data_IF_313659616251
#
_entry.id   IF_313659616251
#
_cell.length_a   1.000
_cell.length_b   1.000
_cell.length_c   1.000
_cell.angle_alpha   90.00
_cell.angle_beta   90.00
_cell.angle_gamma   90.00
#
_symmetry.space_group_name_H-M   'P 1'
#
loop_
_entity.id
_entity.type
_entity.pdbx_description
1 polymer ?
#
# COMPACT_ATOMS: atom_id res chain seq x y z
N UNK A 1 8.22 20.83 -21.62
CA UNK A 1 7.18 19.71 -21.79
C UNK A 1 7.65 18.24 -21.08
N UNK A 2 8.63 18.33 -20.70
CA UNK A 2 8.66 16.90 -20.09
C UNK A 2 8.29 16.37 -18.93
N UNK A 3 7.83 17.30 -17.35
CA UNK A 3 7.45 17.56 -16.82
C UNK A 3 5.84 16.42 -16.33
N UNK A 4 5.05 16.88 -17.34
CA UNK A 4 4.04 16.15 -17.19
C UNK A 4 4.25 14.63 -17.75
N UNK A 5 4.66 14.47 -18.60
CA UNK A 5 4.92 13.04 -19.23
C UNK A 5 5.70 12.06 -17.62
N UNK A 6 6.04 12.56 -16.64
CA UNK A 6 7.02 11.69 -15.57
C UNK A 6 5.67 11.37 -14.73
N UNK A 7 5.20 12.72 -14.17
CA UNK A 7 4.00 12.63 -13.62
C UNK A 7 3.29 11.72 -13.96
N UNK A 8 2.17 11.82 -15.21
CA UNK A 8 1.56 10.50 -15.77
C UNK A 8 2.07 9.24 -15.40
N UNK A 9 3.35 9.54 -15.44
CA UNK A 9 4.11 7.83 -15.25
C UNK A 9 4.05 7.68 -13.81
N UNK A 10 4.22 8.13 -13.27
CA UNK A 10 4.41 8.16 -11.43
C UNK A 10 2.65 8.19 -11.06
N UNK A 11 1.71 8.53 -11.35
CA UNK A 11 0.55 8.13 -11.38
C UNK A 11 -0.11 6.94 -11.81
N UNK A 12 0.46 6.77 -13.50
CA UNK A 12 -0.11 5.56 -13.87
C UNK A 12 0.57 4.20 -12.96
N UNK A 13 1.65 4.39 -13.20
CA UNK A 13 2.62 3.25 -11.78
C UNK A 13 1.65 3.21 -10.58
N UNK A 14 1.22 4.50 -10.07
CA UNK A 14 0.82 3.47 -8.82
C UNK A 14 -0.71 3.42 -8.98
N UNK A 15 -1.37 4.30 -10.41
CA UNK A 15 -2.92 3.10 -10.15
C UNK A 15 -2.94 1.72 -10.97
N UNK A 16 -1.71 1.54 -12.44
CA UNK A 16 -1.66 -0.04 -12.50
C UNK A 16 -1.07 -0.68 -10.73
N UNK A 17 -0.47 -0.60 -10.05
CA UNK A 17 -0.61 -1.30 -8.84
C UNK A 17 -1.60 -1.37 -8.05
N UNK A 18 -2.71 -0.63 -7.83
CA UNK A 18 -3.93 -0.51 -7.61
C UNK A 18 -4.81 -1.47 -8.46
N UNK A 19 -4.62 -1.43 -9.74
CA UNK A 19 -5.32 -2.25 -11.32
C UNK A 19 -5.02 -3.66 -10.49
N UNK A 20 -3.76 -3.84 -10.11
CA UNK A 20 -3.15 -5.31 -10.26
C UNK A 20 -3.77 -5.97 -8.81
N UNK A 21 -3.59 -5.10 -7.71
CA UNK A 21 -4.47 -5.55 -6.73
C UNK A 21 -5.86 -6.47 -6.98
N UNK A 22 -6.95 -4.95 -7.69
CA UNK A 22 -7.87 -4.81 -7.51
C UNK A 22 -8.36 -6.67 -8.56
N UNK A 23 -7.25 -6.67 -9.48
CA UNK A 23 -7.48 -7.70 -10.36
C UNK A 23 -7.23 -8.84 -10.06
N UNK A 24 -6.56 -9.05 -8.26
CA UNK A 24 -6.07 -10.18 -8.23
C UNK A 24 -7.22 -10.34 -6.66
N UNK A 25 -7.89 -9.17 -6.43
CA UNK A 25 -9.07 -9.63 -5.49
C UNK A 25 -10.28 -9.38 -6.34
N UNK A 26 -10.77 -9.42 -7.46
CA UNK A 26 -11.21 -10.28 -8.34
C UNK A 26 -11.66 -11.79 -8.52
N UNK A 27 -9.82 -12.11 -8.95
CA UNK A 27 -9.68 -13.68 -9.21
C UNK A 27 -9.83 -13.92 -8.01
N UNK A 28 -9.30 -13.65 -6.98
CA UNK A 28 -10.08 -14.50 -5.52
C UNK A 28 -11.36 -14.39 -5.30
N UNK A 29 -11.84 -13.13 -5.34
CA UNK A 29 -13.57 -13.20 -5.54
C UNK A 29 -14.12 -14.75 -6.27
N UNK A 30 -13.87 -14.61 -7.32
CA UNK A 30 -14.43 -15.21 -8.47
C UNK A 30 -14.11 -16.74 -7.86
N UNK A 31 -13.08 -17.05 -6.99
CA UNK A 31 -12.51 -18.21 -6.97
C UNK A 31 -13.36 -18.80 -5.82
N UNK A 32 -14.07 -17.89 -4.65
CA UNK A 32 -14.99 -18.33 -3.99
C UNK A 32 -16.21 -18.45 -4.34
N UNK A 33 -16.75 -18.03 -5.74
CA UNK A 33 -17.87 -17.88 -6.37
C UNK A 33 -17.77 -19.66 -7.15
N UNK A 34 -16.63 -20.17 -7.33
CA UNK A 34 -16.46 -21.72 -7.38
C UNK A 34 -15.76 -21.47 -9.22
N UNK A 35 -15.17 -20.68 -9.50
CA UNK A 35 -14.44 -20.96 -10.38
C UNK A 35 -12.92 -20.37 -10.00
N UNK A 36 -12.15 -21.26 -10.79
CA UNK A 36 -10.76 -21.96 -9.91
C UNK A 36 -9.76 -21.68 -10.59
N UNK A 37 -9.73 -19.87 -10.83
CA UNK A 37 -8.28 -19.60 -11.27
C UNK A 37 -7.65 -18.83 -10.72
N UNK A 38 -6.31 -19.53 -10.03
CA UNK A 38 -5.56 -19.39 -9.24
C UNK A 38 -3.99 -19.02 -9.90
N UNK A 39 -3.87 -17.90 -9.28
CA UNK A 39 -2.17 -17.45 -9.74
C UNK A 39 -0.83 -18.32 -9.72
N UNK A 40 -1.77 -19.68 -9.17
CA UNK A 40 -0.57 -21.23 -9.14
C UNK A 40 -0.68 -22.24 -9.91
N UNK A 41 -2.12 -21.89 -10.73
CA UNK A 41 -2.55 -22.74 -12.25
C UNK A 41 -1.27 -23.45 -12.68
N UNK A 42 -0.93 -24.31 -12.79
CA UNK A 42 0.14 -25.51 -13.97
C UNK A 42 1.47 -25.09 -12.73
N UNK A 43 1.57 -24.23 -11.28
CA UNK A 43 2.75 -24.59 -10.58
C UNK A 43 2.65 -26.18 -9.71
N UNK A 44 3.93 -26.53 -8.89
CA UNK A 44 3.56 -27.44 -8.40
C UNK A 44 3.09 -27.18 -6.59
N UNK A 45 2.53 -25.60 -6.39
CA UNK A 45 2.00 -24.70 -5.14
C UNK A 45 0.82 -24.91 -5.61
N UNK A 46 0.42 -25.55 -6.32
CA UNK A 46 -1.57 -25.14 -7.20
C UNK A 46 -2.23 -25.83 -5.53
N UNK A 47 -2.22 -27.32 -5.71
CA UNK A 47 -2.93 -27.64 -4.25
C UNK A 47 -2.79 -27.25 -3.05
N UNK A 48 -1.47 -26.51 -2.45
CA UNK A 48 -1.38 -25.82 -1.23
C UNK A 48 -2.05 -24.33 -1.17
N UNK A 49 -1.77 -23.57 -2.92
CA UNK A 49 -2.24 -22.50 -2.69
C UNK A 49 -4.01 -22.52 -2.58
N UNK A 50 -4.78 -23.60 -3.44
CA UNK A 50 -6.32 -23.66 -3.10
C UNK A 50 -6.57 -24.13 -1.40
N UNK A 51 -5.90 -24.90 -0.68
CA UNK A 51 -6.48 -25.26 0.27
C UNK A 51 -6.16 -23.67 1.15
N UNK A 52 -5.11 -22.73 0.42
CA UNK A 52 -4.79 -21.25 1.51
C UNK A 52 -5.87 -20.65 1.01
N UNK A 53 -6.84 -20.50 0.07
CA UNK A 53 -7.72 -19.93 -0.34
C UNK A 53 -9.30 -20.11 0.07
N UNK A 54 -9.19 -21.24 0.27
CA UNK A 54 -10.06 -21.94 1.01
C UNK A 54 -10.14 -21.80 2.71
N UNK A 55 -9.15 -21.38 2.95
CA UNK A 55 -8.90 -20.91 4.65
C UNK A 55 -8.73 -22.33 4.83
N UNK A 56 -8.56 -23.74 4.35
CA UNK A 56 -7.92 -25.03 4.71
C UNK A 56 -6.60 -25.16 5.89
N UNK A 57 -7.00 -24.74 6.97
CA UNK A 57 -5.55 -24.69 7.92
C UNK A 57 -4.84 -26.37 7.84
N UNK A 58 -5.81 -27.14 8.15
CA UNK A 58 -5.30 -28.67 8.04
C UNK A 58 -4.63 -28.84 6.81
N UNK A 59 -5.46 -28.52 5.55
CA UNK A 59 -4.32 -28.73 4.00
C UNK A 59 -3.12 -28.19 3.92
N UNK A 60 -3.33 -26.82 4.58
CA UNK A 60 -2.24 -25.89 4.81
C UNK A 60 -0.95 -26.29 5.57
N UNK A 61 -1.25 -26.64 6.71
CA UNK A 61 0.01 -28.00 7.48
C UNK A 61 0.23 -29.03 6.95
N UNK A 62 -0.73 -30.02 6.31
CA UNK A 62 -0.11 -31.22 5.29
C UNK A 62 0.75 -30.77 4.30
N UNK A 63 0.47 -29.74 3.54
CA UNK A 63 1.14 -29.28 2.04
C UNK A 63 2.83 -28.73 2.43
N UNK A 64 2.34 -27.30 3.40
CA UNK A 64 3.54 -26.48 3.42
C UNK A 64 5.09 -27.44 3.88
N UNK A 65 5.86 -26.86 3.17
CA UNK A 65 7.28 -26.74 3.12
C UNK A 65 7.91 -25.88 3.03
N UNK A 66 9.06 -25.78 3.92
CA UNK A 66 10.01 -24.51 3.62
C UNK A 66 10.20 -24.26 2.22
N UNK A 67 10.46 -25.00 1.40
CA UNK A 67 10.14 -24.87 -0.09
C UNK A 67 9.73 -24.55 -1.09
N UNK A 68 8.48 -24.94 -0.35
CA UNK A 68 7.10 -24.56 -0.95
C UNK A 68 6.36 -23.29 -0.34
N UNK A 69 6.78 -22.80 1.34
CA UNK A 69 6.39 -21.38 1.36
C UNK A 69 7.48 -20.16 0.62
N UNK A 70 8.37 -20.81 0.28
CA UNK A 70 9.31 -19.87 -1.06
C UNK A 70 8.78 -19.79 -2.21
N UNK A 71 8.07 -20.87 -2.72
CA UNK A 71 7.65 -20.53 -4.15
C UNK A 71 6.82 -19.62 -4.58
N UNK A 72 6.76 -19.18 -5.85
CA UNK A 72 5.88 -18.01 -6.23
C UNK A 72 5.24 -18.32 -7.24
N UNK A 73 3.67 -18.08 -7.18
CA UNK A 73 2.83 -17.56 -8.44
C UNK A 73 3.32 -16.79 -9.84
N UNK A 74 2.29 -16.95 -10.53
CA UNK A 74 2.76 -15.94 -12.00
C UNK A 74 2.40 -14.36 -11.21
N UNK A 75 3.20 -13.75 -11.81
CA UNK A 75 3.61 -12.28 -11.14
C UNK A 75 4.38 -12.48 -10.02
N UNK A 76 5.21 -13.70 -9.96
CA UNK A 76 6.10 -13.78 -8.50
C UNK A 76 4.83 -13.52 -7.00
N UNK A 77 3.52 -13.77 -7.03
CA UNK A 77 2.83 -13.92 -5.90
C UNK A 77 3.28 -14.50 -4.97
N UNK A 78 3.40 -14.44 -3.69
CA UNK A 78 3.37 -15.19 -2.23
C UNK A 78 2.75 -15.74 -1.82
N UNK A 79 2.54 -17.26 -1.34
CA UNK A 79 1.48 -17.68 -0.51
C UNK A 79 0.90 -16.66 0.48
N UNK A 80 1.60 -16.18 1.17
CA UNK A 80 0.81 -15.08 2.32
C UNK A 80 0.32 -13.98 1.51
N UNK A 81 0.96 -13.33 0.72
CA UNK A 81 -0.03 -12.80 -0.11
C UNK A 81 -1.07 -12.83 -0.91
N UNK A 82 -1.17 -14.43 -1.38
CA UNK A 82 -2.43 -15.13 -2.01
C UNK A 82 -3.73 -15.25 -1.17
N UNK A 83 -3.13 -15.07 0.49
CA UNK A 83 -4.17 -15.75 1.52
C UNK A 83 -4.31 -14.19 1.90
N UNK A 84 -3.92 -13.05 2.27
CA UNK A 84 -4.26 -11.65 2.65
C UNK A 84 -5.48 -11.38 1.10
N UNK A 85 -4.96 -11.34 -0.04
CA UNK A 85 -5.98 -11.23 -1.56
C UNK A 85 -7.01 -12.30 -1.25
N UNK A 86 -7.20 -13.50 -0.82
CA UNK A 86 -8.57 -14.33 -0.81
C UNK A 86 -9.14 -13.84 0.53
N UNK A 87 -8.64 -13.22 1.18
CA UNK A 87 -9.45 -12.30 2.20
C UNK A 87 -9.49 -13.79 3.54
N UNK A 88 -8.37 -14.44 3.55
CA UNK A 88 -8.84 -15.62 4.58
C UNK A 88 -7.72 -15.67 5.93
N UNK A 89 -7.98 -15.14 7.17
CA UNK A 89 -7.34 -14.68 8.21
C UNK A 89 -6.78 -15.83 8.58
N UNK A 90 -7.30 -17.09 8.31
CA UNK A 90 -6.86 -18.61 9.64
C UNK A 90 -5.42 -18.81 8.39
N UNK A 91 -5.70 -18.97 7.30
CA UNK A 91 -4.66 -19.15 6.58
C UNK A 91 -3.37 -18.21 6.45
N UNK A 92 -3.16 -16.95 6.58
CA UNK A 92 -2.62 -15.91 6.86
C UNK A 92 -1.86 -16.26 8.05
N UNK A 93 -2.25 -16.58 9.51
CA UNK A 93 -2.16 -16.81 10.60
C UNK A 93 -0.74 -18.20 10.26
N UNK A 94 -1.86 -18.97 9.49
CA UNK A 94 -1.00 -20.52 9.57
C UNK A 94 0.10 -20.12 8.82
N UNK A 95 0.10 -19.75 7.89
CA UNK A 95 1.27 -19.24 7.01
C UNK A 95 2.64 -18.65 7.91
N UNK A 96 2.02 -17.64 8.28
CA UNK A 96 2.98 -16.86 9.38
C UNK A 96 3.88 -17.96 10.26
N UNK A 97 2.66 -18.77 11.05
CA UNK A 97 3.19 -19.94 12.25
C UNK A 97 4.01 -20.69 11.52
N UNK A 98 4.02 -21.14 10.04
CA UNK A 98 5.31 -22.05 9.21
C UNK A 98 6.30 -21.30 9.31
N UNK A 99 6.06 -20.25 9.29
CA UNK A 99 7.25 -19.63 9.14
C UNK A 99 7.34 -18.53 7.67
N UNK A 100 6.32 -18.56 7.12
CA UNK A 100 6.43 -17.74 5.62
C UNK A 100 6.62 -16.09 5.84
N UNK A 101 7.40 -15.55 4.94
CA UNK A 101 8.35 -14.37 5.42
C UNK A 101 7.23 -13.55 4.72
N UNK A 102 6.71 -12.46 5.47
CA UNK A 102 5.65 -11.51 5.61
C UNK A 102 6.68 -10.44 4.61
N UNK A 103 8.06 -9.97 4.97
CA UNK A 103 8.81 -9.39 3.81
C UNK A 103 9.13 -9.75 2.27
N UNK A 104 9.20 -10.97 2.53
CA UNK A 104 8.99 -11.35 1.17
C UNK A 104 8.59 -10.92 0.15
N UNK A 105 9.22 -9.99 -1.27
CA UNK A 105 8.79 -9.24 -2.24
C UNK A 105 7.81 -10.52 -3.22
N UNK A 106 7.08 -9.95 -3.77
CA UNK A 106 5.79 -10.96 -4.65
C UNK A 106 5.66 -9.99 -5.61
N UNK A 107 4.15 -10.18 -5.50
CA UNK A 107 3.44 -9.19 -6.68
C UNK A 107 3.67 -7.94 -6.75
N UNK A 108 4.14 -7.32 -8.22
CA UNK A 108 4.65 -6.13 -8.27
C UNK A 108 5.82 -5.40 -7.47
N UNK A 109 6.25 -6.42 -6.73
CA UNK A 109 7.43 -6.19 -5.50
C UNK A 109 7.24 -6.11 -4.23
N UNK A 110 5.64 -5.79 -4.33
CA UNK A 110 4.98 -5.93 -2.63
C UNK A 110 5.19 -6.56 -1.90
N UNK A 111 5.45 -6.81 -0.34
CA UNK A 111 5.12 -7.64 0.46
C UNK A 111 3.85 -7.54 0.77
N UNK A 112 3.74 -9.11 1.64
CA UNK A 112 2.32 -9.01 2.32
C UNK A 112 1.75 -7.69 2.73
N UNK A 113 2.67 -7.20 3.70
CA UNK A 113 2.02 -5.97 4.65
C UNK A 113 1.72 -4.42 3.56
N UNK A 114 2.62 -4.94 2.46
CA UNK A 114 2.26 -3.65 1.17
C UNK A 114 0.78 -3.69 0.87
N UNK A 115 0.33 -5.08 0.62
CA UNK A 115 -0.74 -5.64 -0.23
C UNK A 115 -1.89 -5.10 1.32
N UNK A 116 -1.82 -5.59 2.11
CA UNK A 116 -2.76 -5.59 3.61
C UNK A 116 -3.15 -4.26 3.54
N UNK A 117 -1.97 -3.13 3.39
CA UNK A 117 -2.20 -1.78 3.68
C UNK A 117 -2.87 -1.32 2.98
N UNK A 118 -3.11 -1.95 1.72
CA UNK A 118 -3.72 -1.28 0.37
C UNK A 118 -5.93 -2.03 0.32
N UNK A 119 -5.71 -3.15 1.25
CA UNK A 119 -7.11 -3.39 1.10
C UNK A 119 -8.35 -2.39 1.97
N UNK A 120 -9.03 -2.54 1.60
CA UNK A 120 -10.30 -2.21 2.84
C UNK A 120 -10.27 -2.30 4.94
N UNK A 121 -10.47 -3.53 4.38
CA UNK A 121 -10.57 -4.57 5.73
C UNK A 121 -9.45 -4.02 6.64
N UNK A 122 -8.80 -3.68 7.47
CA UNK A 122 -7.76 -3.40 8.70
C UNK A 122 -7.02 -4.81 9.06
N UNK A 123 -7.84 -5.76 9.20
CA UNK A 123 -7.67 -7.13 9.75
C UNK A 123 -6.46 -7.87 9.71
N UNK A 124 -6.11 -7.46 8.29
CA UNK A 124 -4.79 -8.41 7.52
C UNK A 124 -3.44 -7.58 7.90
N UNK A 125 -3.76 -6.14 7.93
CA UNK A 125 -2.58 -5.33 8.70
C UNK A 125 -2.16 -5.67 9.59
N UNK A 126 -3.16 -5.70 10.87
CA UNK A 126 -2.95 -5.72 12.18
C UNK A 126 -2.98 -7.14 12.67
N UNK A 127 -3.16 -8.46 11.83
CA UNK A 127 -2.36 -9.50 12.06
C UNK A 127 -0.92 -9.61 11.65
N UNK A 128 -0.70 -9.01 10.48
CA UNK A 128 0.64 -9.14 9.61
C UNK A 128 1.54 -8.04 11.07
N UNK A 129 1.22 -7.29 11.27
CA UNK A 129 1.78 -6.31 12.70
C UNK A 129 2.30 -7.00 13.73
N UNK A 130 1.23 -8.06 14.14
CA UNK A 130 1.25 -8.73 15.60
C UNK A 130 2.45 -9.91 15.61
N UNK A 131 2.41 -10.26 14.18
CA UNK A 131 3.51 -11.05 14.21
C UNK A 131 4.83 -10.72 14.05
N UNK A 132 4.76 -9.32 13.93
CA UNK A 132 6.15 -8.60 13.51
C UNK A 132 6.71 -8.24 12.45
N UNK A 133 5.88 -8.36 11.54
CA UNK A 133 6.15 -7.56 9.85
C UNK A 133 6.94 -6.67 10.24
N UNK A 134 7.95 -6.26 9.03
CA UNK A 134 8.68 -5.17 9.34
C UNK A 134 7.68 -4.12 8.87
N UNK A 135 7.34 -3.03 9.78
CA UNK A 135 6.78 -2.29 9.20
C UNK A 135 7.51 -1.50 8.00
N UNK A 136 8.61 -0.76 8.06
CA UNK A 136 9.56 -0.34 6.62
C UNK A 136 9.76 -0.79 5.86
N UNK A 137 9.21 -1.85 5.58
CA UNK A 137 9.88 -3.03 4.64
C UNK A 137 9.53 -2.31 2.86
N UNK A 138 10.82 -2.31 2.48
CA UNK A 138 10.55 -1.34 1.19
C UNK A 138 9.83 -2.46 0.02
N UNK A 139 8.91 -2.03 -0.90
CA UNK A 139 8.67 -2.34 -2.33
C UNK A 139 9.97 -2.62 -3.12
N UNK A 140 10.28 -3.64 -4.06
CA UNK A 140 11.71 -4.27 -4.21
C UNK A 140 11.78 -3.56 -5.67
N UNK A 141 10.56 -2.86 -6.53
CA UNK A 141 10.31 -2.46 -7.51
C UNK A 141 10.54 -0.57 -7.25
N UNK A 142 9.59 0.11 -6.38
CA UNK A 142 9.24 1.21 -6.33
C UNK A 142 10.01 1.71 -5.35
N UNK A 143 10.56 0.87 -4.61
CA UNK A 143 11.08 1.43 -3.18
C UNK A 143 10.17 1.88 -1.96
N UNK A 144 8.76 2.29 -2.74
CA UNK A 144 7.88 2.36 -1.52
C UNK A 144 7.71 1.80 -0.42
N UNK A 145 6.71 2.38 0.68
CA UNK A 145 6.89 1.44 2.16
C UNK A 145 5.12 1.04 2.38
N UNK A 146 4.75 0.19 3.13
CA UNK A 146 3.45 0.01 3.45
C UNK A 146 2.63 1.70 4.13
N UNK A 147 3.36 2.33 4.08
CA UNK A 147 2.27 3.75 4.64
C UNK A 147 2.31 4.16 3.01
N UNK A 148 3.23 4.54 2.64
CA UNK A 148 3.41 4.89 0.93
C UNK A 148 1.64 4.16 0.06
N UNK A 149 1.72 2.64 0.61
CA UNK A 149 0.98 2.00 -0.02
C UNK A 149 -0.52 2.80 0.45
N UNK A 150 -0.60 2.59 1.65
CA UNK A 150 -2.02 2.75 2.58
C UNK A 150 -2.69 4.52 1.92
N UNK A 151 -1.12 5.67 1.39
CA UNK A 151 -1.69 6.55 1.65
C UNK A 151 -2.13 6.43 -0.19
N UNK A 152 -1.35 5.80 -1.14
CA UNK A 152 -2.16 5.79 -2.16
C UNK A 152 -3.28 5.12 -2.51
N UNK A 153 -3.77 3.51 -2.06
CA UNK A 153 -5.13 3.51 -1.78
C UNK A 153 -6.13 4.05 -1.10
N UNK A 154 -5.66 5.19 0.02
CA UNK A 154 -6.99 6.24 0.68
C UNK A 154 -7.09 5.40 1.73
N UNK A 155 -6.26 4.91 2.17
CA UNK A 155 -6.58 4.22 3.75
C UNK A 155 -6.04 4.46 4.80
N UNK A 156 -6.85 5.32 5.44
CA UNK A 156 -7.14 5.81 6.80
C UNK A 156 -6.28 5.66 7.83
N UNK A 157 -7.60 4.32 8.19
CA UNK A 157 -7.32 3.18 9.08
C UNK A 157 -5.99 2.33 9.65
N UNK A 158 -5.86 2.17 8.24
CA UNK A 158 -4.18 1.17 7.90
C UNK A 158 -2.66 2.27 8.08
N UNK A 159 -3.30 4.11 7.44
CA UNK A 159 -2.21 4.76 7.37
C UNK A 159 -1.99 5.03 9.48
N UNK A 160 -3.10 5.32 9.87
CA UNK A 160 -2.89 5.32 11.26
C UNK A 160 -2.22 4.21 12.09
N UNK A 161 -2.92 3.11 11.95
CA UNK A 161 -2.22 1.85 12.31
C UNK A 161 -0.61 1.56 11.93
N UNK A 162 -0.25 2.02 10.78
CA UNK A 162 1.09 1.20 10.45
C UNK A 162 2.11 3.12 11.32
N UNK A 163 1.54 4.36 11.67
CA UNK A 163 2.28 5.27 12.30
C UNK A 163 2.22 4.51 13.53
N UNK A 164 1.44 4.11 14.18
CA UNK A 164 1.15 3.55 15.78
C UNK A 164 2.27 2.47 15.85
N UNK A 165 2.60 2.04 14.57
CA UNK A 165 3.54 1.02 14.80
C UNK A 165 4.98 1.13 14.25
N UNK A 166 5.32 2.53 14.39
CA UNK A 166 6.24 3.23 14.14
C UNK A 166 6.65 3.27 12.73
N UNK A 167 6.16 3.46 11.35
CA UNK A 167 5.91 3.61 10.10
C UNK A 167 7.02 5.11 10.47
N UNK A 168 8.24 5.08 9.57
CA UNK A 168 8.83 6.15 9.42
C UNK A 168 8.49 7.20 8.36
N UNK A 169 8.28 8.11 8.54
CA UNK A 169 7.55 9.30 7.30
C UNK A 169 8.29 9.42 6.81
N UNK A 170 9.60 9.97 6.94
CA UNK A 170 10.51 9.95 6.20
C UNK A 170 10.95 9.19 4.58
N UNK A 171 10.84 7.86 4.95
CA UNK A 171 10.95 7.04 3.91
C UNK A 171 10.49 7.63 2.66
N UNK A 172 11.30 7.98 1.58
CA UNK A 172 10.53 8.01 0.16
C UNK A 172 11.09 6.82 -0.53
N UNK A 173 9.82 6.95 -2.27
CA UNK A 173 10.05 6.08 -2.81
C UNK A 173 11.52 6.13 -3.90
N UNK A 174 11.73 5.26 -5.03
CA UNK A 174 12.61 5.65 -5.94
C UNK A 174 12.66 7.24 -6.75
N UNK A 175 11.69 7.73 -6.54
CA UNK A 175 11.57 8.84 -7.30
C UNK A 175 11.72 9.95 -6.11
N UNK A 176 11.95 9.76 -4.84
CA UNK A 176 12.28 10.74 -3.83
C UNK A 176 11.16 11.37 -3.34
N UNK A 177 9.65 10.66 -3.35
CA UNK A 177 8.96 11.20 -2.95
C UNK A 177 8.01 10.59 -1.67
N UNK A 178 8.09 10.97 -0.83
CA UNK A 178 8.06 10.90 0.70
C UNK A 178 6.04 10.62 0.95
N UNK A 179 5.47 9.62 1.98
CA UNK A 179 4.31 9.23 1.78
C UNK A 179 3.29 10.68 1.84
N UNK A 180 4.10 11.89 2.25
CA UNK A 180 3.40 13.60 2.29
C UNK A 180 3.20 14.02 0.73
N UNK A 181 4.61 13.70 -0.13
CA UNK A 181 4.24 13.84 -1.13
C UNK A 181 2.73 13.23 -2.32
N UNK A 182 3.12 11.99 -1.52
CA UNK A 182 2.00 11.04 -2.39
C UNK A 182 0.50 11.30 -2.36
N UNK A 183 0.59 12.24 -0.65
CA UNK A 183 -0.62 11.82 -0.02
C UNK A 183 -1.27 13.46 -1.22
N UNK A 184 -0.51 14.52 -1.27
CA UNK A 184 -0.72 15.60 -2.33
C UNK A 184 -0.43 15.44 -3.57
N UNK A 185 -0.17 14.27 -4.05
CA UNK A 185 0.10 14.00 -5.65
C UNK A 185 -1.76 13.28 -6.53
N UNK A 186 -2.07 12.35 -5.31
CA UNK A 186 -3.22 11.89 -4.93
C UNK A 186 -4.59 12.98 -4.90
N UNK A 187 -4.36 14.49 -4.37
CA UNK A 187 -5.35 15.16 -3.70
C UNK A 187 -5.85 15.03 -2.73
N UNK A 188 -5.02 14.37 -1.68
CA UNK A 188 -5.64 13.95 -0.37
C UNK A 188 -5.39 14.71 1.07
N UNK A 189 -5.40 15.85 1.48
CA UNK A 189 -4.93 16.67 2.44
C UNK A 189 -5.46 16.30 3.62
N UNK A 190 -6.81 15.44 3.35
CA UNK A 190 -6.84 14.89 5.59
C UNK A 190 -5.34 13.89 5.57
N UNK A 191 -4.88 12.96 4.39
CA UNK A 191 -3.93 12.59 4.98
C UNK A 191 -2.22 12.85 5.08
N UNK A 192 -2.45 13.54 4.05
CA UNK A 192 -1.11 14.97 3.86
C UNK A 192 -1.31 15.49 5.79
N UNK A 193 -2.73 16.41 6.34
CA UNK A 193 -2.19 16.74 7.75
C UNK A 193 -2.22 15.53 8.60
N UNK A 194 -2.61 14.37 8.40
CA UNK A 194 -2.16 12.95 9.16
C UNK A 194 -0.86 13.06 9.45
N UNK A 195 -0.21 12.84 8.58
CA UNK A 195 1.04 12.38 8.07
C UNK A 195 1.84 13.49 8.83
N UNK A 196 1.59 14.77 8.37
CA UNK A 196 2.58 16.09 8.87
C UNK A 196 2.03 16.24 11.17
N UNK A 197 0.84 15.92 11.16
CA UNK A 197 1.04 15.59 12.42
C UNK A 197 2.24 14.39 13.29
N UNK A 198 2.08 13.21 12.41
CA UNK A 198 2.84 12.04 12.88
C UNK A 198 4.46 12.53 12.94
N UNK A 199 4.46 13.78 12.28
CA UNK A 199 6.04 14.48 12.16
C UNK A 199 6.64 14.36 11.06
N UNK A 200 6.25 14.03 9.48
CA UNK A 200 6.47 14.47 8.57
C UNK A 200 6.88 15.67 7.87
N UNK A 201 8.26 15.39 7.36
CA UNK A 201 8.91 16.71 6.98
C UNK A 201 8.27 17.54 6.10
N UNK A 202 7.38 19.07 6.10
CA UNK A 202 6.98 19.44 5.51
C UNK A 202 7.73 20.09 4.62
N UNK A 203 8.63 20.52 4.81
CA UNK A 203 9.87 20.93 3.98
C UNK A 203 10.81 19.75 3.01
N UNK A 204 10.50 18.84 3.43
CA UNK A 204 11.03 17.55 2.34
C UNK A 204 10.84 17.66 0.91
N UNK A 205 12.23 17.17 0.25
CA UNK A 205 11.89 18.14 -1.14
C UNK A 205 12.04 16.11 -2.30
N UNK A 206 11.72 15.93 -3.24
CA UNK A 206 11.67 15.17 -3.94
C UNK A 206 12.78 15.41 -5.23
N UNK A 207 12.69 13.91 -5.94
CA UNK A 207 14.11 14.19 -6.63
C UNK A 207 13.29 15.37 -8.34
N UNK A 208 12.69 15.82 -7.93
CA UNK A 208 12.24 17.01 -9.00
C UNK A 208 12.71 18.45 -8.21
N UNK A 209 13.34 18.38 -6.76
CA UNK A 209 13.24 19.61 -5.90
C UNK A 209 12.29 20.81 -5.90
N UNK A 210 11.20 19.56 -5.67
CA UNK A 210 9.23 20.31 -5.35
C UNK A 210 8.93 19.65 -3.47
N UNK A 211 8.17 20.50 -2.96
CA UNK A 211 7.78 19.82 -1.71
C UNK A 211 6.68 19.08 -2.07
N UNK A 212 5.63 18.91 -1.51
CA UNK A 212 4.03 18.46 -1.30
C UNK A 212 3.14 19.32 -1.53
N UNK A 213 3.37 20.66 -1.23
CA UNK A 213 2.32 22.23 -1.58
C UNK A 213 2.48 21.91 -2.78
N UNK A 214 3.51 21.81 -3.67
CA UNK A 214 3.73 22.38 -5.28
C UNK A 214 2.61 21.47 -5.99
N UNK A 215 2.39 19.68 -5.65
CA UNK A 215 0.96 19.07 -5.97
C UNK A 215 0.15 19.76 -5.51
N UNK A 216 -0.55 20.00 -4.54
CA UNK A 216 -2.29 20.58 -4.01
C UNK A 216 -2.02 21.90 -4.77
N UNK A 217 -1.47 22.53 -5.20
CA UNK A 217 -1.16 23.79 -5.54
C UNK A 217 -1.60 23.56 -7.16
N UNK A 218 -1.64 22.39 -7.89
CA UNK A 218 -2.18 22.22 -9.20
C UNK A 218 -3.37 21.86 -9.29
N UNK A 219 -4.32 21.79 -8.24
CA UNK A 219 -5.72 21.20 -8.15
C UNK A 219 -6.46 22.43 -8.69
N UNK A 220 -7.28 22.00 -9.52
CA UNK A 220 -8.11 22.90 -10.83
C UNK A 220 -8.78 23.47 -9.42
N UNK A 221 -9.48 24.69 -9.31
CA UNK A 221 -10.31 25.11 -8.55
C UNK A 221 -11.94 24.45 -8.73
N UNK A 222 -12.05 24.14 -9.95
CA UNK A 222 -13.43 23.67 -10.58
C UNK A 222 -13.80 22.10 -10.00
N UNK A 223 -12.66 21.40 -9.68
CA UNK A 223 -12.62 19.96 -8.80
C UNK A 223 -12.46 19.75 -7.16
N UNK A 224 -12.78 21.09 -6.95
CA UNK A 224 -12.61 21.45 -5.32
C UNK A 224 -13.93 21.68 -4.87
N UNK A 225 -14.69 20.47 -4.39
CA UNK A 225 -16.06 20.24 -3.65
C UNK A 225 -16.12 21.37 -2.43
N UNK A 226 -17.01 21.19 -1.72
CA UNK A 226 -17.03 21.79 -0.43
C UNK A 226 -16.43 20.94 0.68
N UNK A 227 -16.09 19.65 0.52
CA UNK A 227 -15.57 18.74 1.97
C UNK A 227 -14.15 18.64 1.58
N UNK A 228 -13.82 19.11 -0.27
CA UNK A 228 -11.81 18.96 0.16
C UNK A 228 -11.38 20.31 0.41
N UNK A 229 -12.22 21.86 0.01
CA UNK A 229 -12.20 23.11 0.51
C UNK A 229 -11.65 22.91 1.74
N UNK A 230 -12.77 22.01 2.70
CA UNK A 230 -12.39 21.81 3.88
C UNK A 230 -11.51 21.24 4.38
N UNK A 231 -11.16 20.37 3.72
CA UNK A 231 -9.87 19.64 4.55
C UNK A 231 -8.63 20.63 4.04
N UNK A 232 -8.88 21.10 2.71
CA UNK A 232 -7.30 22.23 2.79
C UNK A 232 -7.48 22.92 3.65
N UNK A 233 -8.55 23.94 4.05
CA UNK A 233 -8.39 24.81 5.13
C UNK A 233 -8.02 24.55 6.61
N UNK A 234 -8.18 22.99 6.79
CA UNK A 234 -7.47 22.61 7.95
C UNK A 234 -6.21 22.29 7.99
N UNK A 235 -5.86 22.13 6.65
CA UNK A 235 -4.21 21.70 6.19
C UNK A 235 -3.79 23.20 6.60
N UNK A 236 -4.01 24.07 5.86
CA UNK A 236 -3.41 25.46 5.80
C UNK A 236 -3.54 25.51 7.48
N UNK A 237 -4.34 26.18 8.38
CA UNK A 237 -4.68 26.92 9.74
C UNK A 237 -3.07 25.10 9.86
N UNK A 238 -2.80 24.15 10.11
CA UNK A 238 -2.13 23.28 10.07
C UNK A 238 -0.55 23.92 10.10
N UNK A 239 -0.53 24.41 8.81
CA UNK A 239 0.94 25.11 8.15
C UNK A 239 1.48 25.85 8.89
N UNK A 240 0.15 27.32 8.18
CA UNK A 240 0.42 28.22 8.89
C UNK A 240 0.71 28.52 10.62
N UNK A 241 -0.13 27.75 11.43
CA UNK A 241 0.32 27.49 12.95
C UNK A 241 2.07 27.14 12.99
N UNK A 242 2.62 26.61 12.04
CA UNK A 242 4.03 25.78 12.30
C UNK A 242 4.91 26.71 11.22
N UNK A 243 4.09 28.17 11.34
CA UNK A 243 5.10 28.83 10.19
C UNK A 243 5.71 28.39 8.68
N UNK A 244 4.87 27.80 8.03
CA UNK A 244 4.74 27.25 6.73
C UNK A 244 4.03 27.98 5.94
N UNK A 245 4.83 27.58 4.59
CA UNK A 245 4.30 28.19 2.96
C UNK A 245 2.70 27.19 3.34
N UNK A 246 1.59 27.96 2.89
CA UNK A 246 0.67 27.71 2.56
C UNK A 246 0.61 26.97 0.86
N UNK A 247 -0.34 25.95 0.61
CA UNK A 247 -0.62 25.66 -0.73
C UNK A 247 -1.37 26.59 -1.71
N UNK A 248 -2.14 27.47 -1.24
CA UNK A 248 -2.49 29.04 -1.98
C UNK A 248 -1.79 30.30 -2.08
N UNK A 249 -0.42 29.88 -1.58
CA UNK A 249 0.41 31.11 -1.76
C UNK A 249 1.45 31.81 -2.40
N UNK A 250 0.75 30.77 -3.73
CA UNK A 250 1.20 31.04 -5.13
C UNK A 250 -0.14 31.58 -6.18
N UNK A 251 -1.00 31.84 -6.02
CA UNK A 251 -1.75 32.13 -6.40
C UNK A 251 -2.16 33.43 -6.94
#
# INVERSE_FOLDING_TARGET
MPEGRRLRRALAIALLALVAVTGLLMMAKEQQMGQEISPFDGHSNLALAQAVARGDTQGIHAQATQDRLRERGDRQVTLLQWAVLSQQPDSVQALLDLGADPAAAGLDGNSALHTAAMLQDAQYLRLLLAKGAQVNVRNAVTGATPLAAAVLAGREEQLRMLLAAGADTTLSDRLGDTPLHLAAKINVPHLALLLLQAGADARARNQQGVAFQFYFSQTPAHLQNDELKAQFRELDKWLQGHRLATHYAQQ
#
